data_IF_358988042470
#
_entry.id   IF_358988042470
#
_cell.length_a   1.000
_cell.length_b   1.000
_cell.length_c   1.000
_cell.angle_alpha   90.00
_cell.angle_beta   90.00
_cell.angle_gamma   90.00
#
_symmetry.space_group_name_H-M   'P 1'
#
loop_
_entity.id
_entity.type
_entity.pdbx_description
1 polymer ?
#
# COMPACT_ATOMS: atom_id res chain seq x y z
N UNK A 1 -13.01 7.00 7.13
CA UNK A 1 -11.15 6.55 6.58
C UNK A 1 -10.97 7.27 5.38
N UNK A 2 -9.15 7.34 5.66
CA UNK A 2 -9.03 7.69 4.43
C UNK A 2 -8.32 6.47 3.51
N UNK A 3 -8.30 6.36 2.20
CA UNK A 3 -7.95 5.30 1.49
C UNK A 3 -6.23 4.75 2.47
N UNK A 4 -5.10 5.59 2.61
CA UNK A 4 -4.37 4.97 3.28
C UNK A 4 -4.23 4.36 4.61
N UNK A 5 -5.51 4.83 5.36
CA UNK A 5 -5.72 4.04 6.68
C UNK A 5 -6.63 2.58 6.33
N UNK A 6 -7.51 2.15 5.50
CA UNK A 6 -8.06 1.35 4.65
C UNK A 6 -6.94 0.03 4.02
N UNK A 7 -5.77 0.86 3.59
CA UNK A 7 -4.67 -0.14 3.33
C UNK A 7 -3.65 -0.30 4.92
N UNK A 8 -4.08 0.69 5.48
CA UNK A 8 -2.94 0.15 6.39
C UNK A 8 -4.18 -1.11 7.15
N UNK A 9 -4.97 -1.31 7.36
CA UNK A 9 -5.90 -2.58 7.97
C UNK A 9 -5.87 -3.62 6.93
N UNK A 10 -5.93 -3.53 5.65
CA UNK A 10 -5.62 -4.45 4.70
C UNK A 10 -4.36 -4.85 4.78
N UNK A 11 -3.46 -4.38 4.93
CA UNK A 11 -1.89 -5.26 5.17
C UNK A 11 -1.96 -6.30 6.79
N UNK A 12 -2.68 -5.21 7.87
CA UNK A 12 -2.95 -6.16 9.08
C UNK A 12 -3.32 -7.64 8.70
N UNK A 13 -4.34 -7.52 7.74
CA UNK A 13 -5.33 -9.20 7.01
C UNK A 13 -4.35 -9.68 6.70
N UNK A 14 -3.00 -8.88 6.45
CA UNK A 14 -2.44 -10.26 5.16
C UNK A 14 -3.09 -9.56 3.68
N UNK A 15 -3.14 -8.56 3.56
CA UNK A 15 -3.61 -8.26 1.85
C UNK A 15 -2.48 -7.56 1.18
N UNK A 16 -2.23 -8.04 0.27
CA UNK A 16 -1.15 -7.32 -0.33
C UNK A 16 -1.25 -5.97 -1.38
N UNK A 17 -0.80 -4.92 -0.54
CA UNK A 17 -1.52 -4.06 -1.02
C UNK A 17 -0.48 -3.46 -2.83
N UNK A 18 0.16 -3.98 -3.09
CA UNK A 18 0.49 -3.72 -4.74
C UNK A 18 -0.43 -3.32 -5.48
N UNK A 19 -1.60 -4.42 -5.84
CA UNK A 19 -2.49 -3.58 -6.78
C UNK A 19 -3.32 -2.33 -6.87
N UNK A 20 -3.35 -1.58 -5.06
CA UNK A 20 -4.16 -0.48 -5.01
C UNK A 20 -2.98 0.71 -5.02
N UNK A 21 -1.88 0.25 -5.50
CA UNK A 21 -0.79 1.11 -5.79
C UNK A 21 -0.70 1.51 -7.31
N UNK A 22 -0.52 2.75 -8.15
CA UNK A 22 -1.06 4.07 -7.17
C UNK A 22 -2.94 4.70 -6.99
N UNK A 23 -3.53 3.73 -7.26
CA UNK A 23 -4.73 3.98 -7.16
C UNK A 23 -5.43 4.70 -6.15
N UNK A 24 -4.70 4.07 -4.91
CA UNK A 24 -5.44 4.18 -3.43
C UNK A 24 -4.54 5.41 -2.81
N UNK A 25 -3.07 4.68 -2.58
CA UNK A 25 -1.95 4.99 -2.37
C UNK A 25 -0.18 5.26 -3.20
N UNK A 26 0.10 5.89 -2.69
CA UNK A 26 1.42 6.08 -3.46
C UNK A 26 2.44 5.18 -2.99
N UNK A 27 3.28 5.27 -4.29
CA UNK A 27 4.83 4.24 -3.76
C UNK A 27 5.26 4.46 -2.50
N UNK A 28 5.16 5.87 -2.07
CA UNK A 28 5.86 6.21 -0.69
C UNK A 28 4.97 5.71 0.49
N UNK A 29 3.45 6.02 0.20
CA UNK A 29 3.00 5.43 1.37
C UNK A 29 3.09 3.85 1.49
N UNK A 30 2.96 2.88 0.58
CA UNK A 30 3.47 2.11 0.16
C UNK A 30 4.63 1.54 1.41
N UNK A 31 5.35 2.61 0.78
CA UNK A 31 6.98 2.00 1.74
C UNK A 31 6.74 2.36 3.14
N UNK A 32 5.65 3.33 4.02
CA UNK A 32 5.04 3.66 4.88
C UNK A 32 4.69 2.19 5.84
N UNK A 33 3.82 1.77 5.40
CA UNK A 33 2.92 1.37 5.43
C UNK A 33 3.68 -0.51 5.54
N UNK A 34 3.84 -0.65 4.54
CA UNK A 34 4.46 -2.13 4.51
C UNK A 34 6.33 -1.97 5.07
N UNK A 35 7.24 -0.92 4.84
CA UNK A 35 8.46 -1.00 5.53
C UNK A 35 9.31 -1.40 3.94
N UNK A 36 8.86 -1.73 2.67
CA UNK A 36 9.44 -2.18 1.21
C UNK A 36 8.78 -1.34 0.37
N UNK A 37 10.59 -1.01 -0.48
CA UNK A 37 9.83 -0.17 -1.41
C UNK A 37 9.05 -0.51 -2.59
N UNK A 38 8.35 0.23 -3.22
CA UNK A 38 7.25 -0.11 -3.91
C UNK A 38 7.93 -0.53 -5.26
N UNK A 39 8.11 -2.03 -6.07
CA UNK A 39 8.74 -1.86 -7.31
C UNK A 39 8.31 -2.03 -8.59
N UNK A 40 7.78 -1.04 -9.26
CA UNK A 40 7.09 -0.76 -10.24
C UNK A 40 7.75 -1.57 -11.55
N UNK A 41 7.11 -3.03 -11.81
CA UNK A 41 7.89 -4.29 -12.88
C UNK A 41 7.22 -3.62 -13.98
N UNK A 42 7.65 -3.57 -14.99
CA UNK A 42 7.44 -3.39 -16.33
C UNK A 42 6.86 -4.25 -17.11
#
# INVERSE_FOLDING_TARGET
MSNYDQCVLFYSWGIDLAPYVPVMITADEYKQITGNDYVTSK
#
